data_IF_166218838938
#
_entry.id   IF_166218838938
#
_cell.length_a   1.000
_cell.length_b   1.000
_cell.length_c   1.000
_cell.angle_alpha   90.00
_cell.angle_beta   90.00
_cell.angle_gamma   90.00
#
_symmetry.space_group_name_H-M   'P 1'
#
loop_
_entity.id
_entity.type
_entity.pdbx_description
1 polymer ?
#
# COMPACT_ATOMS: atom_id res chain seq x y z
N UNK A 1 1.36 -30.56 -13.65
CA UNK A 1 -0.02 -29.90 -14.35
C UNK A 1 -0.08 -28.70 -13.85
N UNK A 2 1.31 -27.45 -14.27
CA UNK A 2 0.85 -26.45 -13.97
C UNK A 2 0.02 -25.52 -14.76
N UNK A 3 -1.50 -25.24 -14.54
CA UNK A 3 -2.35 -24.25 -15.23
C UNK A 3 -1.32 -22.68 -15.50
N UNK A 4 -1.16 -22.43 -16.74
CA UNK A 4 -0.76 -21.25 -16.60
C UNK A 4 -2.58 -20.42 -16.62
N UNK A 5 -2.62 -19.62 -15.69
CA UNK A 5 -4.03 -18.63 -15.91
C UNK A 5 -3.45 -17.48 -16.87
N UNK A 6 -3.53 -17.15 -18.40
CA UNK A 6 -3.40 -16.20 -18.85
C UNK A 6 -4.09 -15.21 -18.45
N UNK A 7 -3.78 -13.88 -17.70
CA UNK A 7 -4.30 -12.84 -17.68
C UNK A 7 -5.08 -12.44 -18.59
N UNK A 8 -6.91 -12.89 -18.36
CA UNK A 8 -7.66 -11.88 -19.47
C UNK A 8 -6.94 -10.82 -19.39
N UNK A 9 -7.09 -9.53 -20.69
CA UNK A 9 -7.28 -8.41 -20.83
C UNK A 9 -7.66 -7.87 -19.69
N UNK A 10 -7.12 -6.69 -18.69
CA UNK A 10 -7.09 -6.65 -17.51
C UNK A 10 -8.48 -5.96 -17.60
N UNK A 11 -9.65 -6.50 -16.86
CA UNK A 11 -11.13 -5.69 -16.41
C UNK A 11 -10.81 -4.17 -15.95
N UNK A 12 -10.76 -3.17 -16.76
CA UNK A 12 -11.03 -1.63 -15.92
C UNK A 12 -12.04 -1.75 -15.39
N UNK A 13 -11.24 -1.20 -13.93
CA UNK A 13 -12.87 -0.77 -13.03
C UNK A 13 -13.59 0.63 -14.11
N UNK A 14 -14.90 0.22 -13.40
CA UNK A 14 -15.92 0.99 -13.98
C UNK A 14 -16.94 1.30 -12.90
N UNK A 15 -17.55 2.29 -12.77
CA UNK A 15 -18.66 2.50 -12.20
C UNK A 15 -19.98 2.87 -12.87
N UNK A 16 -21.17 2.52 -12.96
CA UNK A 16 -22.52 3.19 -13.50
C UNK A 16 -23.35 3.92 -12.71
N UNK A 17 -23.14 5.40 -13.21
CA UNK A 17 -23.80 6.37 -11.90
C UNK A 17 -24.72 5.98 -11.55
N UNK A 18 -25.87 5.43 -12.25
CA UNK A 18 -27.43 5.31 -12.69
C UNK A 18 -27.47 4.24 -11.12
N UNK A 19 -26.97 3.17 -10.75
CA UNK A 19 -26.88 2.31 -10.04
C UNK A 19 -26.87 2.72 -8.16
N UNK A 20 -26.55 4.10 -8.49
CA UNK A 20 -26.49 4.80 -6.77
C UNK A 20 -27.29 6.19 -6.88
N UNK A 21 -27.66 6.19 -5.66
CA UNK A 21 -28.47 7.21 -4.86
C UNK A 21 -27.70 8.64 -4.80
N UNK A 22 -26.47 8.45 -4.49
CA UNK A 22 -25.90 9.26 -3.30
C UNK A 22 -24.60 9.54 -3.79
N UNK A 23 -23.58 10.46 -3.52
CA UNK A 23 -22.08 10.59 -3.85
C UNK A 23 -21.49 11.71 -3.12
N UNK A 24 -20.12 11.51 -3.12
CA UNK A 24 -19.37 12.23 -2.08
C UNK A 24 -17.94 12.12 -3.34
N UNK A 25 -17.50 14.03 -3.16
CA UNK A 25 -16.13 14.22 -3.82
C UNK A 25 -15.48 13.86 -3.07
N UNK A 26 -14.09 13.34 -4.03
CA UNK A 26 -12.69 13.11 -3.12
C UNK A 26 -11.67 13.97 -4.09
N UNK A 27 -10.51 14.67 -3.44
CA UNK A 27 -10.05 15.26 -4.11
C UNK A 27 -8.95 14.73 -3.44
N UNK A 28 -7.86 13.99 -4.21
CA UNK A 28 -6.53 13.37 -3.50
C UNK A 28 -4.92 13.10 -4.24
N UNK A 29 -4.25 13.53 -3.44
CA UNK A 29 -2.67 13.26 -3.65
C UNK A 29 -2.51 12.11 -2.97
N UNK A 30 -1.64 10.92 -4.16
CA UNK A 30 -1.69 9.57 -3.58
C UNK A 30 0.22 9.58 -3.76
N UNK A 31 0.58 8.77 -2.97
CA UNK A 31 2.16 9.34 -3.27
C UNK A 31 2.78 8.11 -2.16
N UNK A 32 3.81 7.18 -2.27
CA UNK A 32 4.59 6.11 -1.74
C UNK A 32 5.28 6.40 -0.22
N UNK A 33 4.96 5.46 0.71
CA UNK A 33 5.45 6.42 2.46
C UNK A 33 6.54 7.06 2.06
N UNK A 34 7.85 6.70 1.05
CA UNK A 34 9.01 6.77 0.86
C UNK A 34 9.21 8.86 0.31
N UNK A 35 7.85 8.74 -0.25
CA UNK A 35 7.71 10.37 -0.57
C UNK A 35 7.05 10.30 -2.30
N UNK A 36 7.72 9.28 -2.65
CA UNK A 36 7.17 9.57 -4.26
C UNK A 36 5.76 9.44 -4.72
N UNK A 37 5.71 10.40 -5.82
CA UNK A 37 4.09 9.97 -5.79
C UNK A 37 3.83 9.27 -6.87
N UNK A 38 2.60 8.76 -7.19
CA UNK A 38 2.05 8.08 -7.72
C UNK A 38 2.16 7.82 -9.00
N UNK A 39 2.60 7.53 -9.96
CA UNK A 39 2.30 8.13 -11.86
C UNK A 39 1.06 7.38 -11.94
N UNK A 40 0.21 8.35 -12.21
CA UNK A 40 -1.12 8.36 -12.71
C UNK A 40 -1.43 7.65 -14.63
N UNK A 41 -0.20 8.11 -15.26
CA UNK A 41 -0.58 7.64 -16.29
C UNK A 41 0.05 6.06 -16.33
N UNK A 42 0.57 5.49 -15.06
CA UNK A 42 0.87 4.00 -15.00
C UNK A 42 -0.16 3.10 -13.81
N UNK A 43 -0.91 3.89 -13.04
CA UNK A 43 -1.50 3.61 -12.35
C UNK A 43 -2.96 4.11 -12.05
N UNK A 44 -3.64 3.44 -12.13
CA UNK A 44 -5.05 3.51 -12.03
C UNK A 44 -5.26 3.93 -10.14
N UNK A 45 -6.26 4.52 -9.68
CA UNK A 45 -6.98 4.46 -8.11
C UNK A 45 -8.71 4.06 -8.01
N UNK A 46 -9.25 3.98 -7.72
CA UNK A 46 -10.57 3.76 -7.11
C UNK A 46 -10.90 3.84 -5.92
N UNK A 47 -11.99 3.55 -5.79
CA UNK A 47 -12.94 3.46 -3.95
C UNK A 47 -13.59 2.47 -3.82
N UNK A 48 -13.50 1.52 -3.03
CA UNK A 48 -14.22 0.15 -2.73
C UNK A 48 -15.42 0.13 -1.73
N UNK A 49 -16.24 -0.85 -1.70
CA UNK A 49 -16.66 -1.00 -0.26
C UNK A 49 -16.93 -2.71 -0.69
N UNK A 50 -16.03 -3.31 0.47
CA UNK A 50 -15.60 -5.01 -0.08
C UNK A 50 -15.04 -4.78 -1.68
N UNK A 51 -15.38 -5.96 -2.37
CA UNK A 51 -15.16 -6.34 -3.83
C UNK A 51 -15.92 -4.89 -4.28
N UNK A 52 -16.86 -4.48 -4.38
CA UNK A 52 -17.47 -3.40 -5.31
C UNK A 52 -17.13 -2.23 -5.71
N UNK A 53 -16.65 -2.12 -6.43
CA UNK A 53 -15.78 -0.20 -7.22
C UNK A 53 -17.07 0.35 -7.10
N UNK A 54 -16.58 1.69 -6.17
CA UNK A 54 -17.65 2.72 -6.15
C UNK A 54 -17.45 3.78 -6.58
N UNK A 55 -16.19 4.37 -7.05
CA UNK A 55 -15.69 5.03 -7.60
C UNK A 55 -14.19 5.20 -8.32
N UNK A 56 -13.92 5.70 -9.52
CA UNK A 56 -12.52 5.60 -10.03
C UNK A 56 -12.15 6.73 -10.33
N UNK A 57 -11.15 7.25 -10.06
CA UNK A 57 -10.55 8.50 -9.98
C UNK A 57 -9.82 8.68 -11.40
N UNK A 58 -9.89 10.15 -11.70
CA UNK A 58 -9.64 10.63 -12.68
C UNK A 58 -8.42 11.95 -12.84
N UNK A 59 -7.40 11.90 -13.32
CA UNK A 59 -6.55 13.34 -13.00
C UNK A 59 -7.68 14.88 -13.35
N UNK A 60 -7.15 15.63 -12.31
CA UNK A 60 -7.95 16.47 -12.29
C UNK A 60 -6.49 17.37 -12.37
N UNK A 61 -6.32 18.06 -13.64
CA UNK A 61 -5.41 19.59 -13.47
C UNK A 61 -5.86 20.60 -12.89
N UNK A 62 -4.91 21.24 -12.33
CA UNK A 62 -4.66 22.03 -11.56
C UNK A 62 -3.92 23.44 -11.88
N UNK A 63 -4.58 24.53 -12.89
CA UNK A 63 -4.19 25.61 -13.20
C UNK A 63 -3.53 26.29 -12.21
N UNK A 64 -1.99 26.38 -12.39
CA UNK A 64 -0.75 26.99 -11.65
C UNK A 64 -0.36 26.50 -9.74
N UNK A 65 -1.15 24.95 -10.16
CA UNK A 65 -0.84 23.91 -8.88
C UNK A 65 -0.13 22.92 -9.78
N UNK A 66 -0.32 21.66 -8.66
CA UNK A 66 -0.14 20.48 -8.81
C UNK A 66 -1.28 19.48 -9.12
N UNK A 67 -1.33 19.07 -9.91
CA UNK A 67 -2.47 18.04 -10.73
C UNK A 67 -2.73 17.56 -9.36
N UNK A 68 -4.05 16.94 -9.28
CA UNK A 68 -4.29 15.74 -8.23
C UNK A 68 -5.41 15.06 -8.96
N UNK A 69 -5.48 13.21 -7.95
CA UNK A 69 -6.75 13.00 -8.41
C UNK A 69 -8.57 13.46 -7.85
N UNK A 70 -9.36 13.37 -9.15
CA UNK A 70 -10.21 13.72 -8.70
C UNK A 70 -11.49 11.84 -8.35
N UNK A 71 -12.12 11.81 -7.77
CA UNK A 71 -12.84 10.50 -7.59
C UNK A 71 -14.06 10.90 -6.95
N UNK A 72 -15.42 10.45 -7.99
CA UNK A 72 -16.99 10.51 -7.33
C UNK A 72 -17.33 8.93 -6.51
N UNK A 73 -17.21 9.00 -5.34
CA UNK A 73 -17.93 7.82 -4.87
C UNK A 73 -18.86 7.33 -4.40
N UNK A 74 -19.70 6.72 -4.62
CA UNK A 74 -21.23 6.42 -4.95
C UNK A 74 -21.54 4.97 -3.74
N UNK A 75 -22.93 5.82 -3.39
CA UNK A 75 -23.71 4.25 -2.61
C UNK A 75 -25.08 4.39 -2.98
N UNK A 76 -25.60 3.70 -2.22
CA UNK A 76 -27.26 3.88 -1.99
C UNK A 76 -27.67 3.77 -0.63
N UNK A 77 -26.63 4.20 0.07
CA UNK A 77 -26.63 4.43 1.69
C UNK A 77 -26.32 6.20 1.69
N UNK A 78 -27.02 6.87 2.43
CA UNK A 78 -26.79 8.44 2.62
C UNK A 78 -25.71 8.52 3.37
N UNK A 79 -25.40 7.73 4.09
CA UNK A 79 -23.91 7.55 5.16
C UNK A 79 -23.65 6.28 5.70
N UNK A 80 -22.32 6.22 6.28
CA UNK A 80 -22.13 5.40 7.13
C UNK A 80 -21.72 4.19 6.56
N UNK A 81 -21.34 3.62 4.82
CA UNK A 81 -20.37 2.98 4.62
C UNK A 81 -19.18 3.27 5.16
N UNK A 82 -18.25 2.53 5.12
CA UNK A 82 -16.75 2.49 5.08
C UNK A 82 -15.93 2.12 3.74
N UNK A 83 -15.12 3.22 2.98
CA UNK A 83 -14.35 2.71 1.75
C UNK A 83 -13.02 2.97 2.02
N UNK A 84 -12.59 1.95 1.55
CA UNK A 84 -10.87 1.71 1.03
C UNK A 84 -10.50 2.50 -0.37
N UNK A 85 -9.18 2.23 -0.65
CA UNK A 85 -8.73 2.60 -2.06
C UNK A 85 -8.15 1.44 -2.26
N UNK A 86 -8.25 1.15 -3.87
CA UNK A 86 -7.26 0.01 -4.84
C UNK A 86 -6.07 1.01 -5.42
N UNK A 87 -5.34 0.62 -5.84
CA UNK A 87 -4.43 1.20 -7.37
C UNK A 87 -4.29 -0.02 -7.85
N UNK A 88 -4.24 0.00 -9.36
CA UNK A 88 -3.63 -0.71 -10.25
C UNK A 88 -2.52 -0.42 -11.11
N UNK A 89 -2.13 -1.50 -11.58
CA UNK A 89 -1.21 -1.45 -12.85
C UNK A 89 -1.81 -0.82 -13.62
N UNK A 90 -1.93 -0.66 -14.60
CA UNK A 90 -2.57 -0.22 -15.79
C UNK A 90 -1.87 -1.28 -16.98
N UNK A 91 -0.53 -1.52 -17.14
CA UNK A 91 0.46 -2.40 -17.75
C UNK A 91 0.44 -4.19 -17.67
N UNK A 92 0.06 -4.07 -16.12
CA UNK A 92 0.34 -5.85 -15.21
C UNK A 92 -0.43 -5.82 -15.12
N UNK A 93 -2.09 -5.24 -15.13
CA UNK A 93 -3.12 -5.61 -14.52
C UNK A 93 -3.41 -6.05 -12.59
N UNK A 94 -2.07 -5.87 -12.52
CA UNK A 94 -2.02 -6.18 -10.73
C UNK A 94 -2.65 -5.07 -10.09
N UNK A 95 -3.47 -5.15 -8.87
CA UNK A 95 -4.04 -4.81 -7.80
C UNK A 95 -3.89 -4.63 -6.82
N UNK A 96 -3.56 -4.07 -5.93
CA UNK A 96 -3.26 -3.89 -4.47
C UNK A 96 -4.19 -3.12 -3.44
N UNK A 97 -4.42 -3.18 -2.72
CA UNK A 97 -5.12 -2.04 -1.71
C UNK A 97 -3.89 -1.17 -1.07
N UNK A 98 -4.75 -0.13 -0.82
CA UNK A 98 -4.16 0.85 -0.04
C UNK A 98 -4.54 0.51 1.71
N UNK A 99 -3.27 0.26 1.79
CA UNK A 99 -4.11 -0.16 3.75
C UNK A 99 -3.47 0.94 4.47
N UNK A 100 -4.15 0.55 5.92
CA UNK A 100 -4.70 1.91 6.19
C UNK A 100 -5.08 2.94 6.37
N UNK A 101 -5.73 3.03 4.75
CA UNK A 101 -6.56 4.25 4.64
C UNK A 101 -8.03 4.16 4.03
N UNK A 102 -8.78 4.54 5.07
CA UNK A 102 -10.40 4.50 4.49
C UNK A 102 -10.86 5.62 4.62
N UNK A 103 -12.10 5.97 4.51
CA UNK A 103 -12.99 7.03 4.68
C UNK A 103 -14.49 6.71 4.68
N UNK A 104 -15.21 7.73 5.97
CA UNK A 104 -16.54 7.33 6.32
C UNK A 104 -17.02 8.01 4.58
N UNK A 105 -18.23 7.06 4.10
CA UNK A 105 -19.38 7.73 3.30
C UNK A 105 -19.91 8.15 3.92
N UNK A 106 -20.67 9.92 3.15
CA UNK A 106 -21.50 10.58 3.65
C UNK A 106 -22.18 11.55 2.16
N UNK A 107 -23.52 11.23 1.45
CA UNK A 107 -23.78 12.08 0.99
C UNK A 107 -23.82 13.17 0.79
N UNK A 108 -23.26 14.03 -0.46
CA UNK A 108 -22.18 15.50 -0.80
C UNK A 108 -21.60 16.08 -0.11
N UNK A 109 -21.02 15.21 0.58
CA UNK A 109 -19.64 15.07 1.42
C UNK A 109 -18.22 15.68 0.57
N UNK A 110 -17.86 15.86 0.81
CA UNK A 110 -16.11 16.01 0.31
C UNK A 110 -15.18 15.73 1.40
N UNK A 111 -14.12 15.11 0.27
CA UNK A 111 -12.59 14.95 1.01
C UNK A 111 -12.07 15.70 0.38
N UNK A 112 -11.26 16.33 1.27
CA UNK A 112 -10.18 17.28 0.21
C UNK A 112 -10.82 18.74 -0.41
N UNK A 113 -9.37 19.19 -1.04
CA UNK A 113 -10.15 20.45 -2.44
C UNK A 113 -8.38 20.30 -3.32
N UNK A 114 -9.20 21.03 -5.00
CA UNK A 114 -8.23 20.73 -5.57
C UNK A 114 -6.90 21.52 -5.20
N UNK A 115 -7.08 22.56 -4.07
CA UNK A 115 -5.57 23.24 -4.01
C UNK A 115 -5.16 22.67 -2.39
N UNK A 116 -5.90 21.59 -1.83
CA UNK A 116 -5.32 21.13 -0.68
C UNK A 116 -6.39 19.80 -0.88
N UNK A 117 -5.27 18.99 -1.38
CA UNK A 117 -6.12 17.47 -1.64
C UNK A 117 -6.02 16.41 -0.39
N UNK A 118 -6.69 15.10 -0.31
CA UNK A 118 -6.87 14.77 0.94
C UNK A 118 -5.18 13.65 0.40
N UNK A 119 -4.02 13.26 1.45
CA UNK A 119 -2.72 12.73 1.19
C UNK A 119 -3.55 11.36 1.71
N UNK A 120 -3.15 10.30 0.61
CA UNK A 120 -3.63 9.49 0.77
C UNK A 120 -1.53 8.46 0.45
N UNK A 121 -1.24 7.98 1.38
CA UNK A 121 -0.20 6.98 1.75
C UNK A 121 -0.10 5.38 1.34
N UNK A 122 0.52 5.50 0.29
CA UNK A 122 0.73 3.86 -0.27
C UNK A 122 2.03 3.46 0.97
N UNK A 123 1.64 2.61 1.74
CA UNK A 123 2.82 1.73 2.31
C UNK A 123 3.31 -0.01 2.10
N UNK A 124 4.09 0.19 1.17
CA UNK A 124 4.64 -1.72 0.95
C UNK A 124 5.07 -2.42 2.31
N UNK A 125 4.90 -3.52 2.44
CA UNK A 125 5.06 -4.15 3.35
C UNK A 125 5.52 -5.15 2.93
N UNK A 126 7.06 -5.70 3.45
CA UNK A 126 7.68 -7.11 3.34
C UNK A 126 7.46 -7.89 4.44
N UNK A 127 8.21 -8.76 3.91
CA UNK A 127 7.85 -10.33 5.81
C UNK A 127 9.49 -10.37 5.69
N UNK A 128 9.77 -9.97 7.03
CA UNK A 128 11.01 -10.17 7.33
C UNK A 128 11.42 -11.03 8.41
N UNK A 129 11.91 -12.18 8.12
CA UNK A 129 12.28 -13.54 9.08
C UNK A 129 14.05 -13.09 9.53
N UNK A 130 13.66 -13.29 10.91
CA UNK A 130 14.82 -13.61 11.85
C UNK A 130 14.78 -15.11 12.45
N UNK A 131 15.44 -16.07 12.38
CA UNK A 131 15.85 -16.79 13.24
C UNK A 131 17.48 -17.47 14.16
N UNK A 132 17.29 -18.19 14.46
CA UNK A 132 18.77 -18.62 15.36
C UNK A 132 18.81 -20.10 15.07
N UNK A 133 20.32 -20.56 14.48
CA UNK A 133 20.65 -21.68 13.76
C UNK A 133 21.83 -21.95 15.31
N UNK A 134 21.21 -22.88 16.24
CA UNK A 134 22.17 -23.08 17.68
C UNK A 134 22.07 -22.63 18.80
N UNK A 135 23.14 -22.40 19.50
CA UNK A 135 23.23 -21.40 21.30
C UNK A 135 23.03 -20.02 20.89
N UNK A 136 22.17 -18.98 21.52
CA UNK A 136 21.71 -17.89 21.19
C UNK A 136 20.47 -17.62 21.03
N UNK A 137 20.54 -16.19 21.21
CA UNK A 137 18.94 -15.38 20.94
C UNK A 137 19.52 -14.43 19.74
N UNK A 138 18.47 -13.89 19.29
CA UNK A 138 18.68 -12.23 18.52
C UNK A 138 17.44 -11.31 19.14
N UNK A 139 17.62 -10.28 19.31
CA UNK A 139 17.20 -9.12 19.91
C UNK A 139 15.30 -8.92 19.23
N UNK A 140 15.60 -9.16 17.71
CA UNK A 140 14.21 -9.18 16.61
C UNK A 140 13.55 -10.27 16.39
N UNK A 141 12.39 -10.65 16.15
CA UNK A 141 12.01 -11.82 15.33
C UNK A 141 11.26 -11.65 13.91
N UNK A 142 11.61 -10.21 13.61
CA UNK A 142 11.34 -9.49 12.15
C UNK A 142 9.93 -9.39 12.42
N UNK A 143 8.74 -10.09 11.36
CA UNK A 143 7.54 -9.63 11.13
C UNK A 143 7.26 -8.69 9.80
N UNK A 144 6.10 -8.84 9.57
CA UNK A 144 5.44 -7.76 8.10
C UNK A 144 5.26 -6.20 8.72
N UNK A 145 6.85 -5.95 8.20
CA UNK A 145 7.54 -4.67 8.24
C UNK A 145 7.04 -3.56 7.25
N UNK A 146 7.04 -2.65 7.01
CA UNK A 146 7.02 -1.45 5.63
C UNK A 146 8.88 -0.91 5.33
N UNK A 147 8.21 -1.16 4.19
CA UNK A 147 9.63 -0.94 3.76
C UNK A 147 10.06 0.89 4.16
N UNK A 148 11.46 0.72 3.90
CA UNK A 148 12.48 1.80 4.74
C UNK A 148 12.67 1.59 6.13
N UNK A 149 11.86 0.74 7.01
CA UNK A 149 11.58 0.25 8.23
C UNK A 149 13.60 -0.04 8.82
N UNK A 150 14.14 0.52 9.62
CA UNK A 150 15.86 0.45 10.38
C UNK A 150 15.00 -0.40 11.61
N UNK A 151 16.01 -1.55 11.45
CA UNK A 151 16.02 -2.20 12.33
C UNK A 151 17.56 -2.68 12.88
N UNK A 152 18.03 -2.33 14.27
CA UNK A 152 19.20 -2.78 14.61
C UNK A 152 19.33 -4.28 15.19
N UNK A 153 19.52 -5.55 14.76
CA UNK A 153 19.41 -6.34 15.05
C UNK A 153 21.31 -6.97 16.19
N UNK A 154 20.51 -7.79 17.02
CA UNK A 154 22.08 -7.87 18.16
C UNK A 154 21.72 -9.98 18.62
N UNK A 155 23.10 -10.33 17.92
CA UNK A 155 23.09 -11.99 18.57
C UNK A 155 23.88 -11.90 19.89
N UNK A 156 22.98 -12.41 20.27
CA UNK A 156 23.89 -12.80 22.08
C UNK A 156 23.71 -14.30 22.01
N UNK A 157 24.93 -14.46 22.03
CA UNK A 157 25.62 -16.16 22.32
C UNK A 157 25.26 -16.66 23.40
N UNK A 158 24.67 -17.69 23.64
CA UNK A 158 24.43 -18.59 24.74
C UNK A 158 25.98 -19.03 25.54
N UNK A 159 26.27 -19.57 27.09
CA UNK A 159 27.47 -19.90 27.86
C UNK A 159 28.15 -20.82 26.57
N UNK A 160 29.53 -21.07 26.20
CA UNK A 160 30.36 -21.70 25.55
C UNK A 160 30.04 -21.87 24.06
N UNK A 161 28.86 -20.54 23.38
CA UNK A 161 28.84 -20.89 22.03
C UNK A 161 29.51 -19.26 21.53
N UNK A 162 29.45 -19.06 20.45
CA UNK A 162 29.99 -17.63 19.54
C UNK A 162 29.03 -17.23 18.57
N UNK A 163 29.15 -16.00 18.20
CA UNK A 163 28.43 -15.69 16.89
C UNK A 163 29.41 -16.06 15.54
N UNK A 164 29.04 -16.61 14.68
CA UNK A 164 29.69 -17.09 13.83
C UNK A 164 29.50 -15.54 12.60
N UNK A 165 28.45 -15.26 12.31
CA UNK A 165 27.81 -14.19 11.30
C UNK A 165 26.28 -15.25 11.20
N UNK A 166 25.99 -13.84 10.31
CA UNK A 166 24.57 -13.59 10.03
C UNK A 166 24.37 -14.93 8.38
N UNK A 167 23.41 -15.11 7.72
CA UNK A 167 23.06 -16.76 6.57
C UNK A 167 23.82 -15.77 5.67
N UNK A 168 23.32 -14.29 5.32
CA UNK A 168 24.16 -13.85 4.32
C UNK A 168 25.58 -13.33 4.48
N UNK A 169 25.99 -14.08 4.80
CA UNK A 169 27.73 -13.89 5.84
C UNK A 169 28.55 -12.65 6.66
N UNK A 170 27.77 -11.80 6.42
CA UNK A 170 27.68 -10.78 7.32
C UNK A 170 27.96 -11.19 8.89
N UNK A 171 29.34 -10.17 9.13
CA UNK A 171 29.83 -10.35 11.04
C UNK A 171 29.84 -9.60 11.88
N UNK A 172 28.47 -8.14 11.48
CA UNK A 172 28.72 -7.30 12.50
C UNK A 172 27.31 -7.44 13.13
N UNK A 173 27.65 -7.43 14.64
CA UNK A 173 26.90 -7.31 15.40
C UNK A 173 27.12 -6.04 16.74
N UNK A 174 26.47 -5.29 16.91
CA UNK A 174 25.40 -5.07 16.38
C UNK A 174 25.22 -4.49 14.73
N UNK A 175 24.22 -5.46 14.21
CA UNK A 175 24.13 -5.30 13.02
C UNK A 175 23.15 -4.22 12.13
N UNK A 176 23.23 -3.22 11.69
CA UNK A 176 21.92 -1.96 11.29
C UNK A 176 21.02 -3.13 9.68
N UNK A 177 20.20 -3.21 9.96
CA UNK A 177 18.90 -3.73 8.53
C UNK A 177 17.87 -2.43 8.09
N UNK A 178 18.25 -2.45 7.26
CA UNK A 178 16.87 -1.87 6.41
C UNK A 178 16.03 -2.61 5.56
N UNK A 179 14.68 -2.43 5.87
CA UNK A 179 13.38 -3.47 4.90
C UNK A 179 14.09 -2.16 3.95
N UNK A 180 13.99 -3.22 2.60
CA UNK A 180 14.34 -3.03 0.83
C UNK A 180 12.90 -3.50 0.53
N UNK A 181 13.09 -3.54 -0.71
CA UNK A 181 12.19 -3.49 -1.72
C UNK A 181 11.64 -5.03 -1.55
N UNK A 182 12.23 -6.19 -0.86
CA UNK A 182 12.24 -7.68 -1.19
C UNK A 182 11.69 -7.97 0.61
N UNK A 183 11.38 -9.38 0.37
CA UNK A 183 11.37 -9.71 1.97
C UNK A 183 12.84 -10.33 2.50
N UNK A 184 13.08 -10.40 3.48
CA UNK A 184 14.06 -10.85 4.33
C UNK A 184 14.44 -11.80 5.02
N UNK A 185 15.25 -13.18 5.26
CA UNK A 185 15.69 -13.90 5.38
C UNK A 185 16.68 -14.33 5.86
N UNK A 186 16.99 -13.80 7.44
CA UNK A 186 18.34 -13.69 7.79
C UNK A 186 18.11 -15.09 9.01
#
# INVERSE_FOLDING_TARGET
LFHSVTASAADTWSVNPSDYRYDMSLYLNVTFAAGEELDYTQYDVAAFVGDECRGVAEVLPVPGGKDCLYLRARSNRESGETMTFRYRNKTTGEVKDIENVNFAFASNARLGYPSSPYEVKIVIYHDVIISTEGGGSVNESGGRLAEGTSLNLIATPDEGHYFSGWSDGSTENPRPLVVGTEDVAL
#
